data_IF_262072567403
#
_entry.id   IF_262072567403
#
_cell.length_a   1.000
_cell.length_b   1.000
_cell.length_c   1.000
_cell.angle_alpha   90.00
_cell.angle_beta   90.00
_cell.angle_gamma   90.00
#
_symmetry.space_group_name_H-M   'P 1'
#
loop_
_entity.id
_entity.type
_entity.pdbx_description
1 polymer ?
#
# COMPACT_ATOMS: atom_id res chain seq x y z
N UNK A 1 20.03 3.26 38.96
CA UNK A 1 20.49 3.96 38.23
C UNK A 1 20.66 3.24 36.36
N UNK A 2 19.53 3.33 35.66
CA UNK A 2 19.14 3.00 34.42
C UNK A 2 20.07 2.39 33.69
N UNK A 3 20.52 0.89 33.32
CA UNK A 3 21.77 0.52 32.58
C UNK A 3 21.49 1.40 31.52
N UNK A 4 23.00 2.14 31.07
CA UNK A 4 22.41 2.57 29.72
C UNK A 4 22.08 1.27 28.20
N UNK A 5 21.18 1.72 27.77
CA UNK A 5 20.27 1.18 26.84
C UNK A 5 21.15 1.03 25.76
N UNK A 6 21.81 -0.05 25.45
CA UNK A 6 22.79 -0.72 24.43
C UNK A 6 22.24 0.17 23.34
N UNK A 7 23.31 0.78 22.29
CA UNK A 7 22.69 1.06 21.11
C UNK A 7 21.60 0.39 20.05
N UNK A 8 22.60 -1.32 20.14
CA UNK A 8 21.96 -2.03 19.22
C UNK A 8 20.47 -2.09 19.65
N UNK A 9 19.86 -2.06 21.17
CA UNK A 9 18.78 -2.53 21.11
C UNK A 9 17.58 -1.47 20.93
N UNK A 10 18.16 -0.30 21.21
CA UNK A 10 16.91 0.96 20.69
C UNK A 10 17.07 0.78 19.49
N UNK A 11 18.12 1.06 18.65
CA UNK A 11 18.00 0.97 17.03
C UNK A 11 16.90 -0.43 16.35
N UNK A 12 16.82 -1.54 17.24
CA UNK A 12 16.50 -2.75 17.22
C UNK A 12 14.92 -2.26 17.35
N UNK A 13 14.46 -1.97 18.20
CA UNK A 13 13.53 -1.34 18.91
C UNK A 13 12.85 -0.71 17.53
N UNK A 14 13.41 0.33 17.33
CA UNK A 14 12.98 1.22 15.94
C UNK A 14 12.50 0.69 14.66
N UNK A 15 13.49 -0.10 14.44
CA UNK A 15 13.87 -1.37 13.10
C UNK A 15 12.26 -1.96 13.37
N UNK A 16 11.87 -2.22 14.64
CA UNK A 16 10.49 -3.47 14.86
C UNK A 16 9.30 -2.83 14.79
N UNK A 17 9.30 -1.43 15.46
CA UNK A 17 7.88 -0.23 15.17
C UNK A 17 8.16 -0.09 13.91
N UNK A 18 9.00 0.29 12.84
CA UNK A 18 8.97 0.37 11.51
C UNK A 18 8.45 -1.01 10.71
N UNK A 19 8.63 -1.96 10.92
CA UNK A 19 8.39 -3.16 10.32
C UNK A 19 6.67 -3.76 11.14
N UNK A 20 6.28 -3.29 12.31
CA UNK A 20 5.00 -2.99 12.73
C UNK A 20 4.04 -2.45 11.81
N UNK A 21 4.69 -1.18 11.18
CA UNK A 21 3.98 -0.03 11.06
C UNK A 21 3.65 -0.60 9.30
N UNK A 22 5.12 -0.97 8.51
CA UNK A 22 5.00 -1.69 7.70
C UNK A 22 3.44 -2.28 7.48
N UNK A 23 3.37 -3.63 7.89
CA UNK A 23 2.55 -4.49 7.98
C UNK A 23 1.00 -4.21 8.33
N UNK A 24 0.97 -3.03 9.38
CA UNK A 24 -0.41 -2.55 9.47
C UNK A 24 -0.72 -1.76 8.08
N UNK A 25 -0.01 -0.98 7.57
CA UNK A 25 -0.21 -0.55 6.39
C UNK A 25 -0.54 -1.35 5.33
N UNK A 26 0.13 -2.47 5.23
CA UNK A 26 -0.22 -3.64 4.50
C UNK A 26 -1.00 -4.60 4.59
N UNK A 27 -1.83 -4.98 5.61
CA UNK A 27 -3.29 -5.27 5.98
C UNK A 27 -4.16 -4.05 5.79
N UNK A 28 -3.78 -2.64 5.70
CA UNK A 28 -5.04 -1.36 5.36
C UNK A 28 -5.16 -1.73 3.84
N UNK A 29 -3.95 -1.54 2.98
CA UNK A 29 -4.04 -2.00 1.41
C UNK A 29 -4.44 -3.51 0.88
N UNK A 30 -4.03 -4.28 1.47
CA UNK A 30 -4.99 -5.52 1.17
C UNK A 30 -6.79 -5.53 1.78
N UNK A 31 -7.05 -4.52 2.29
CA UNK A 31 -8.57 -4.18 2.47
C UNK A 31 -8.93 -3.06 1.80
N UNK A 32 -8.52 -2.44 1.16
CA UNK A 32 -8.62 -1.34 0.26
C UNK A 32 -9.00 -1.76 -1.12
N UNK A 33 -10.37 -1.52 -2.05
CA UNK A 33 -10.52 -2.46 -3.28
C UNK A 33 -9.78 -1.63 -4.14
N UNK A 34 -9.43 -2.17 -5.46
CA UNK A 34 -8.43 -1.77 -6.30
C UNK A 34 -8.82 -1.03 -7.09
N UNK A 35 -10.35 0.22 -6.78
CA UNK A 35 -10.61 1.00 -7.66
C UNK A 35 -10.48 2.62 -7.43
N UNK A 36 -9.51 2.63 -6.29
CA UNK A 36 -9.19 3.61 -5.55
C UNK A 36 -7.70 3.92 -6.18
N UNK A 37 -7.43 5.32 -6.77
CA UNK A 37 -6.05 5.98 -6.98
C UNK A 37 -5.21 5.99 -5.88
N UNK A 38 -5.72 5.65 -4.48
CA UNK A 38 -5.47 5.72 -3.26
C UNK A 38 -4.67 4.57 -2.73
N UNK A 39 -4.79 3.56 -3.44
CA UNK A 39 -4.28 2.12 -3.65
C UNK A 39 -2.99 2.22 -4.12
N UNK A 40 -2.42 2.60 -5.66
CA UNK A 40 -1.77 2.67 -6.13
C UNK A 40 -0.65 3.89 -5.13
N UNK A 41 -1.02 5.01 -4.33
CA UNK A 41 0.18 5.96 -3.85
C UNK A 41 0.86 4.78 -1.99
N UNK A 42 -0.50 4.24 -1.71
CA UNK A 42 -0.19 3.29 -0.59
C UNK A 42 1.26 2.12 -0.91
N UNK A 43 0.66 1.67 -2.10
CA UNK A 43 1.68 0.83 -2.89
C UNK A 43 3.02 1.23 -2.68
N UNK A 44 3.15 2.15 -3.33
CA UNK A 44 4.55 2.94 -3.43
C UNK A 44 5.07 3.03 -1.82
N UNK A 45 4.15 3.83 -1.12
CA UNK A 45 4.53 4.21 0.38
C UNK A 45 4.56 2.85 0.92
N UNK A 46 4.24 1.85 0.80
CA UNK A 46 4.41 0.23 1.08
C UNK A 46 6.29 -0.38 0.72
N UNK A 47 6.66 0.29 -0.66
CA UNK A 47 7.63 -0.49 -0.97
C UNK A 47 8.79 0.82 -0.37
N UNK A 48 8.22 1.54 -0.77
CA UNK A 48 9.74 2.62 -0.22
C UNK A 48 9.85 2.50 1.52
N UNK A 49 8.88 2.51 2.00
CA UNK A 49 8.74 1.92 3.49
C UNK A 49 9.88 0.41 3.27
N UNK A 50 9.44 -1.02 2.65
CA UNK A 50 10.17 -1.96 2.87
C UNK A 50 11.73 -1.53 2.58
N UNK A 51 12.13 -0.46 1.45
CA UNK A 51 13.33 -0.25 0.83
C UNK A 51 13.90 0.64 1.99
N UNK A 52 13.17 1.59 2.86
CA UNK A 52 13.87 2.23 4.41
C UNK A 52 14.48 0.94 4.83
N UNK A 53 13.76 0.13 5.42
CA UNK A 53 13.58 -0.68 6.80
C UNK A 53 14.90 -2.06 6.43
N UNK A 54 15.17 -2.11 4.90
CA UNK A 54 15.95 -2.84 4.09
C UNK A 54 17.55 -2.03 4.43
N UNK A 55 17.42 -1.09 4.29
CA UNK A 55 18.68 -0.59 4.57
C UNK A 55 18.77 -0.48 6.04
N UNK A 56 18.22 0.32 6.79
CA UNK A 56 18.08 -0.01 8.24
C UNK A 56 18.79 -1.21 8.70
N UNK A 57 18.09 -2.32 8.15
CA UNK A 57 18.49 -3.75 8.83
C UNK A 57 19.67 -3.98 8.36
N UNK A 58 20.15 -3.87 7.07
CA UNK A 58 21.42 -3.97 6.04
C UNK A 58 22.55 -2.75 6.78
N UNK A 59 22.25 -1.99 7.45
CA UNK A 59 23.14 -0.91 8.31
C UNK A 59 23.27 -1.43 10.05
N UNK A 60 22.56 -2.11 10.37
CA UNK A 60 22.91 -2.66 11.70
C UNK A 60 23.38 -3.65 11.25
N UNK A 61 23.72 -4.70 10.28
CA UNK A 61 24.59 -5.96 10.11
C UNK A 61 25.73 -5.34 9.99
N UNK A 62 26.26 -4.49 8.97
CA UNK A 62 27.30 -4.01 9.21
C UNK A 62 27.73 -3.63 10.66
N UNK A 63 27.25 -3.00 11.70
CA UNK A 63 27.62 -2.45 13.04
C UNK A 63 27.52 -4.12 13.58
N UNK A 64 26.90 -4.82 13.44
CA UNK A 64 27.34 -6.07 13.86
C UNK A 64 28.89 -6.38 13.75
N UNK A 65 28.82 -6.65 11.92
CA UNK A 65 30.01 -7.31 11.51
C UNK A 65 31.41 -6.39 12.15
N UNK A 66 31.55 -5.07 12.48
CA UNK A 66 32.33 -4.12 12.69
C UNK A 66 32.87 -4.73 14.27
N UNK A 67 31.34 -5.09 15.75
CA UNK A 67 31.36 -5.11 16.81
C UNK A 67 32.08 -6.59 16.75
N UNK A 68 31.52 -7.75 15.79
CA UNK A 68 32.64 -9.07 15.58
C UNK A 68 33.66 -9.38 15.28
N UNK A 69 34.58 -8.26 14.92
CA UNK A 69 36.26 -8.09 14.50
C UNK A 69 36.84 -8.02 15.95
N UNK A 70 36.43 -7.32 17.09
CA UNK A 70 36.67 -6.57 17.92
C UNK A 70 35.77 -6.81 19.39
N UNK A 71 35.51 -7.81 19.62
CA UNK A 71 34.34 -8.03 20.69
C UNK A 71 34.79 -7.72 21.67
N UNK A 72 35.76 -7.61 22.58
CA UNK A 72 36.32 -7.07 23.52
C UNK A 72 36.53 -5.78 23.69
N UNK A 73 36.63 -5.02 23.06
CA UNK A 73 36.58 -3.27 22.51
C UNK A 73 34.93 -2.64 23.59
N UNK A 74 33.91 -4.03 22.98
CA UNK A 74 32.52 -3.27 23.21
C UNK A 74 31.95 -4.26 24.41
N UNK A 75 32.85 -4.90 24.94
CA UNK A 75 32.07 -6.02 26.02
C UNK A 75 30.97 -6.68 25.68
N UNK A 76 30.89 -7.24 24.63
CA UNK A 76 29.90 -8.16 23.72
C UNK A 76 30.50 -9.56 23.73
N UNK A 77 29.58 -10.56 24.23
CA UNK A 77 29.79 -12.05 24.18
C UNK A 77 29.55 -12.20 23.14
N UNK A 78 29.98 -13.94 22.16
CA UNK A 78 29.87 -14.42 20.98
C UNK A 78 28.63 -14.89 20.73
N UNK A 79 27.98 -14.95 21.97
CA UNK A 79 26.70 -15.55 22.11
C UNK A 79 24.90 -14.41 21.97
N UNK A 80 25.77 -12.88 22.39
CA UNK A 80 24.95 -11.99 22.04
C UNK A 80 24.74 -10.87 20.66
N UNK A 81 26.41 -11.67 20.16
CA UNK A 81 26.64 -11.41 18.39
C UNK A 81 25.61 -12.31 17.86
N UNK A 82 25.76 -13.66 18.05
CA UNK A 82 24.81 -14.21 17.38
C UNK A 82 23.75 -14.13 17.40
N UNK A 83 23.36 -13.86 18.64
CA UNK A 83 21.69 -13.23 18.86
C UNK A 83 21.03 -11.76 17.96
N UNK A 84 22.28 -11.05 18.07
CA UNK A 84 21.70 -9.97 17.07
C UNK A 84 21.79 -10.30 15.36
N UNK A 85 23.22 -11.34 15.30
CA UNK A 85 23.01 -11.91 13.75
C UNK A 85 21.66 -12.04 13.29
N UNK A 86 20.79 -12.89 14.14
CA UNK A 86 20.16 -14.02 14.41
C UNK A 86 18.66 -13.12 13.79
N UNK A 87 18.38 -11.93 14.62
CA UNK A 87 17.39 -11.09 14.85
C UNK A 87 17.80 -10.27 13.53
N UNK A 88 18.60 -9.63 12.93
CA UNK A 88 19.11 -8.93 12.04
C UNK A 88 18.21 -9.73 10.45
N UNK A 89 19.11 -11.02 10.22
CA UNK A 89 18.57 -11.77 9.39
C UNK A 89 16.70 -12.34 9.28
N UNK A 90 16.42 -12.21 10.38
CA UNK A 90 15.45 -13.15 10.67
C UNK A 90 14.49 -11.45 9.87
N UNK A 91 14.49 -10.49 10.28
CA UNK A 91 14.24 -8.67 10.13
C UNK A 91 14.49 -8.61 8.45
N UNK A 92 15.61 -8.87 8.15
CA UNK A 92 15.30 -8.98 6.48
C UNK A 92 14.40 -9.63 5.89
N UNK A 93 14.42 -11.27 6.48
CA UNK A 93 13.55 -12.18 5.79
C UNK A 93 12.75 -11.53 5.51
N UNK A 94 11.79 -10.85 6.67
CA UNK A 94 10.29 -10.32 7.03
C UNK A 94 10.02 -9.59 6.32
N UNK A 95 10.97 -8.43 6.12
CA UNK A 95 10.96 -7.10 4.83
C UNK A 95 10.38 -7.76 3.56
N UNK A 96 11.81 -8.81 3.32
CA UNK A 96 11.80 -8.81 1.94
C UNK A 96 10.94 -9.81 1.49
N UNK A 97 9.82 -10.77 2.37
CA UNK A 97 8.84 -11.79 1.87
C UNK A 97 7.51 -10.44 2.18
N UNK A 98 7.27 -9.78 2.59
CA UNK A 98 6.75 -8.23 2.78
C UNK A 98 6.58 -7.76 1.43
N UNK A 99 7.59 -7.71 1.27
CA UNK A 99 8.14 -6.53 -0.33
C UNK A 99 7.44 -7.46 -1.68
N UNK A 100 7.83 -8.99 -1.59
CA UNK A 100 7.30 -9.73 -2.24
C UNK A 100 5.82 -9.87 -2.17
N UNK A 101 5.41 -9.69 -1.08
CA UNK A 101 3.41 -10.11 -1.09
C UNK A 101 2.66 -8.99 -1.53
N UNK A 102 3.67 -7.29 -1.44
CA UNK A 102 3.16 -6.46 -2.07
C UNK A 102 3.19 -6.45 -3.70
N UNK A 103 4.48 -7.03 -4.28
CA UNK A 103 4.11 -6.85 -5.71
C UNK A 103 3.71 -7.73 -6.37
N UNK A 104 3.56 -9.16 -5.67
CA UNK A 104 2.51 -10.12 -6.10
C UNK A 104 1.26 -9.35 -6.12
N UNK A 105 0.66 -9.36 -4.94
CA UNK A 105 -0.80 -8.59 -5.19
C UNK A 105 -1.23 -7.54 -6.26
N UNK A 106 -0.28 -6.71 -6.52
CA UNK A 106 -0.13 -5.74 -7.22
C UNK A 106 -0.15 -6.50 -8.74
N UNK A 107 0.16 -7.42 -8.67
CA UNK A 107 0.31 -7.57 -10.51
C UNK A 107 -1.02 -8.13 -10.66
N UNK A 108 -1.61 -9.36 -9.51
CA UNK A 108 -3.01 -10.07 -9.55
C UNK A 108 -4.01 -8.84 -9.97
N UNK A 109 -3.90 -7.55 -8.65
CA UNK A 109 -5.05 -6.77 -8.97
C UNK A 109 -4.58 -5.84 -10.47
N UNK A 110 -3.71 -5.82 -10.77
CA UNK A 110 -3.65 -5.32 -12.06
C UNK A 110 -3.95 -6.27 -13.43
N UNK A 111 -3.48 -7.63 -13.25
CA UNK A 111 -4.53 -8.45 -14.05
C UNK A 111 -6.06 -8.39 -14.25
N UNK A 112 -6.72 -8.78 -12.87
CA UNK A 112 -7.89 -8.89 -12.65
C UNK A 112 -8.60 -7.49 -13.13
N UNK A 113 -8.10 -6.37 -13.18
CA UNK A 113 -8.74 -5.15 -13.40
C UNK A 113 -8.61 -4.76 -15.29
N UNK A 114 -7.39 -5.03 -15.68
CA UNK A 114 -7.14 -5.20 -17.17
C UNK A 114 -7.96 -6.23 -17.86
N UNK A 115 -9.05 -7.82 -16.98
CA UNK A 115 -9.79 -8.72 -17.57
C UNK A 115 -11.45 -8.28 -17.38
N UNK A 116 -11.61 -6.96 -15.91
CA UNK A 116 -12.57 -6.57 -16.10
C UNK A 116 -12.94 -5.49 -16.63
N UNK A 117 -12.08 -4.81 -17.43
CA UNK A 117 -12.02 -4.02 -18.43
C UNK A 117 -12.51 -4.25 -19.72
N UNK A 118 -11.47 -5.79 -19.68
CA UNK A 118 -11.84 -6.31 -21.27
C UNK A 118 -13.53 -6.88 -21.30
N UNK A 119 -13.93 -7.45 -19.84
CA UNK A 119 -15.17 -8.07 -19.82
C UNK A 119 -16.35 -6.60 -20.43
N UNK A 120 -16.08 -5.43 -19.74
CA UNK A 120 -16.83 -4.50 -19.90
C UNK A 120 -16.48 -4.14 -21.17
N UNK A 121 -15.50 -3.93 -22.13
CA UNK A 121 -15.60 -3.79 -23.28
C UNK A 121 -16.11 -4.72 -24.38
N UNK A 122 -16.16 -5.61 -24.20
CA UNK A 122 -16.99 -6.79 -24.87
C UNK A 122 -18.39 -6.89 -24.68
N UNK A 123 -18.80 -6.36 -23.49
CA UNK A 123 -20.19 -6.50 -23.17
C UNK A 123 -20.92 -5.33 -23.91
N UNK A 124 -20.01 -4.17 -23.89
CA UNK A 124 -20.37 -2.56 -24.45
C UNK A 124 -20.56 -3.37 -26.04
N UNK A 125 -19.69 -4.02 -27.01
CA UNK A 125 -19.83 -4.23 -28.18
C UNK A 125 -20.98 -5.60 -28.57
N UNK A 126 -20.92 -6.18 -27.75
CA UNK A 126 -22.08 -7.44 -27.80
C UNK A 126 -23.70 -6.98 -27.26
N UNK A 127 -23.88 -5.72 -26.87
CA UNK A 127 -25.57 -5.34 -26.98
C UNK A 127 -25.09 -3.59 -27.19
N UNK A 128 -24.76 -3.01 -28.13
CA UNK A 128 -24.84 -1.71 -28.36
C UNK A 128 -26.40 -1.18 -27.98
N UNK A 129 -27.66 -1.77 -27.93
CA UNK A 129 -29.24 -1.18 -28.44
C UNK A 129 -29.44 -1.15 -26.82
N UNK A 130 -28.78 -0.94 -25.90
CA UNK A 130 -30.16 -1.54 -24.60
C UNK A 130 -29.81 0.22 -23.84
N UNK A 131 -28.58 1.01 -24.56
CA UNK A 131 -28.19 2.35 -23.25
C UNK A 131 -28.66 3.56 -24.19
N UNK A 132 -29.12 2.96 -25.59
CA UNK A 132 -29.00 4.79 -26.28
C UNK A 132 -31.06 4.84 -26.05
N UNK A 133 -32.11 3.84 -26.00
CA UNK A 133 -33.47 3.72 -25.28
C UNK A 133 -33.81 4.71 -24.40
N UNK A 134 -33.02 4.03 -23.13
CA UNK A 134 -32.96 4.40 -21.86
C UNK A 134 -32.13 6.26 -21.69
N UNK A 135 -31.53 6.43 -22.52
CA UNK A 135 -30.74 7.88 -22.53
C UNK A 135 -31.55 9.12 -23.59
N UNK A 136 -32.35 8.03 -24.44
CA UNK A 136 -33.29 9.24 -24.89
C UNK A 136 -34.04 9.65 -24.11
N UNK A 137 -35.24 8.69 -23.63
CA UNK A 137 -36.57 8.68 -22.55
C UNK A 137 -35.83 9.65 -21.92
N UNK A 138 -34.86 9.48 -21.03
CA UNK A 138 -34.42 10.70 -19.97
C UNK A 138 -34.11 11.76 -20.47
N UNK A 139 -33.58 11.78 -21.66
CA UNK A 139 -33.38 13.30 -22.19
C UNK A 139 -34.37 14.17 -22.15
N UNK A 140 -35.53 12.97 -22.96
CA UNK A 140 -37.00 13.72 -23.58
C UNK A 140 -37.61 13.69 -22.08
N UNK A 141 -37.52 13.37 -21.26
CA UNK A 141 -38.38 13.48 -19.91
C UNK A 141 -37.38 14.84 -19.29
N UNK A 142 -36.56 15.00 -19.35
CA UNK A 142 -36.18 16.18 -18.43
C UNK A 142 -36.01 16.86 -19.38
N UNK A 143 -35.81 17.64 -20.50
CA UNK A 143 -36.44 18.09 -21.60
C UNK A 143 -37.70 19.15 -21.46
N UNK A 144 -38.80 18.25 -21.13
CA UNK A 144 -40.30 18.44 -20.96
C UNK A 144 -40.40 19.01 -19.79
N UNK A 145 -39.30 18.51 -19.02
CA UNK A 145 -39.89 19.14 -17.67
C UNK A 145 -38.82 20.40 -17.58
N UNK A 146 -38.15 20.81 -18.11
CA UNK A 146 -37.70 21.93 -17.60
C UNK A 146 -37.88 23.03 -18.64
N UNK A 147 -38.70 23.07 -20.18
CA UNK A 147 -39.79 23.64 -20.67
C UNK A 147 -40.90 23.92 -20.00
N UNK A 148 -41.82 23.22 -18.97
CA UNK A 148 -42.86 23.14 -18.34
C UNK A 148 -42.24 24.41 -17.30
N UNK A 149 -41.10 24.36 -16.62
CA UNK A 149 -40.47 25.47 -15.58
C UNK A 149 -40.29 26.57 -16.44
N UNK A 150 -40.02 26.76 -17.57
CA UNK A 150 -39.70 28.35 -18.21
C UNK A 150 -40.94 28.89 -18.35
N UNK A 151 -42.08 27.77 -19.00
CA UNK A 151 -43.61 28.43 -19.32
C UNK A 151 -44.11 29.02 -18.00
N UNK A 152 -44.02 28.23 -17.21
CA UNK A 152 -45.01 28.75 -15.39
C UNK A 152 -44.02 29.87 -15.24
N UNK A 153 -42.10 29.99 -15.01
CA UNK A 153 -41.81 31.17 -15.13
C UNK A 153 -42.09 32.47 -15.49
N UNK A 154 -42.74 32.64 -17.01
CA UNK A 154 -43.28 33.76 -17.51
C UNK A 154 -44.47 34.21 -17.36
N UNK A 155 -45.38 33.82 -16.37
CA UNK A 155 -46.76 33.87 -16.10
C UNK A 155 -47.26 34.49 -14.63
N UNK A 156 -46.20 35.09 -13.98
CA UNK A 156 -45.95 35.78 -12.94
C UNK A 156 -45.38 37.15 -12.83
N UNK A 157 -45.56 37.55 -14.29
CA UNK A 157 -45.18 39.05 -14.12
C UNK A 157 -46.61 39.98 -14.71
N UNK A 158 -47.71 40.30 -14.20
CA UNK A 158 -48.62 41.31 -14.40
C UNK A 158 -48.94 41.86 -12.98
#
# INVERSE_FOLDING_TARGET
MSSVQDPFYIVKEEIQESIDKLQSSFHQWERISCDTGAQVHLTKDLLAACESIEWQVDELDKAISVAARDPSWYGIDEAELEKRRRWTSTARTQVGNARKAVVAGREVNITVHRELMRMLILNRLTNPNQYTQDNDDLIQSESDRQVLLIKGASTARA
#
